data_IF_697640929057
#
_entry.id   IF_697640929057
#
_cell.length_a   1.000
_cell.length_b   1.000
_cell.length_c   1.000
_cell.angle_alpha   90.00
_cell.angle_beta   90.00
_cell.angle_gamma   90.00
#
_symmetry.space_group_name_H-M   'P 1'
#
loop_
_entity.id
_entity.type
_entity.pdbx_description
1 polymer ?
#
# COMPACT_ATOMS: atom_id res chain seq x y z
N UNK A 1 3.18 6.77 -2.77
CA UNK A 1 2.65 6.53 -1.25
C UNK A 1 2.90 8.05 -0.59
N UNK A 2 4.68 8.09 -0.16
CA UNK A 2 5.16 9.08 0.28
C UNK A 2 4.52 10.63 0.21
N UNK A 3 3.89 10.63 -1.49
CA UNK A 3 3.61 11.99 -1.96
C UNK A 3 1.68 12.04 -0.87
N UNK A 4 0.84 10.81 -0.99
CA UNK A 4 0.13 10.66 0.11
C UNK A 4 -0.36 10.87 1.28
N UNK A 5 0.90 10.77 1.90
CA UNK A 5 1.85 11.02 3.52
C UNK A 5 1.59 12.32 3.51
N UNK A 6 2.91 12.88 2.29
CA UNK A 6 3.14 14.63 2.90
C UNK A 6 2.16 15.39 2.77
N UNK A 7 0.71 14.54 2.20
CA UNK A 7 -0.34 15.79 1.82
C UNK A 7 -1.17 15.45 3.17
N UNK A 8 -1.53 14.39 4.04
CA UNK A 8 -1.72 13.95 4.98
C UNK A 8 -3.22 12.95 4.93
N UNK A 9 -2.58 12.20 3.63
CA UNK A 9 -3.79 11.90 3.04
C UNK A 9 -4.00 10.41 4.15
N UNK A 10 -2.76 9.91 3.73
CA UNK A 10 -2.17 8.83 4.78
C UNK A 10 -1.43 8.75 5.82
N UNK A 11 -1.65 7.90 6.78
CA UNK A 11 -0.75 7.74 8.17
C UNK A 11 0.71 7.85 7.29
N UNK A 12 1.52 8.56 8.51
CA UNK A 12 3.49 8.20 7.73
C UNK A 12 3.54 6.47 7.54
N UNK A 13 3.35 6.03 8.75
CA UNK A 13 3.14 4.57 9.12
C UNK A 13 2.74 3.78 8.12
N UNK A 14 1.22 4.17 7.57
CA UNK A 14 0.39 3.53 6.26
C UNK A 14 1.13 3.93 4.81
N UNK A 15 1.67 5.27 4.89
CA UNK A 15 2.20 5.58 3.24
C UNK A 15 3.59 4.61 3.05
N UNK A 16 4.38 4.36 4.56
CA UNK A 16 5.48 3.35 4.29
C UNK A 16 5.05 1.75 3.95
N UNK A 17 4.19 1.66 4.58
CA UNK A 17 3.82 0.07 4.54
C UNK A 17 3.45 -0.07 3.12
N UNK A 18 2.53 0.92 2.65
CA UNK A 18 2.03 0.80 1.07
C UNK A 18 2.88 1.11 0.04
N UNK A 19 4.23 1.76 0.41
CA UNK A 19 5.25 1.60 -0.65
C UNK A 19 6.23 0.68 -0.65
N UNK A 20 6.21 -0.35 0.48
CA UNK A 20 6.92 -1.77 0.45
C UNK A 20 6.03 -2.67 -0.13
N UNK A 21 4.67 -2.55 -0.08
CA UNK A 21 3.63 -3.49 -0.79
C UNK A 21 3.88 -3.08 -2.57
N UNK A 22 3.81 -1.85 -2.61
CA UNK A 22 3.89 -1.51 -3.96
C UNK A 22 5.44 -2.02 -4.48
N UNK A 23 6.04 -1.88 -4.10
CA UNK A 23 7.86 -2.78 -4.01
C UNK A 23 7.47 -3.81 -4.46
N UNK A 24 6.64 -4.81 -3.73
CA UNK A 24 6.66 -6.04 -3.79
C UNK A 24 6.24 -6.28 -5.24
N UNK A 25 4.96 -5.76 -5.23
CA UNK A 25 4.61 -5.54 -6.91
C UNK A 25 5.70 -5.95 -7.79
N UNK A 26 6.61 -4.97 -7.81
CA UNK A 26 7.78 -4.83 -8.98
C UNK A 26 8.64 -6.14 -9.01
N UNK A 27 8.76 -6.89 -7.81
CA UNK A 27 9.59 -7.97 -7.61
C UNK A 27 8.85 -9.07 -8.48
N UNK A 28 7.25 -9.38 -7.72
CA UNK A 28 6.53 -10.29 -8.63
C UNK A 28 6.71 -10.08 -9.93
N UNK A 29 6.51 -8.84 -10.35
CA UNK A 29 6.59 -8.81 -12.06
C UNK A 29 8.05 -8.97 -12.98
N UNK A 30 9.32 -9.01 -12.34
CA UNK A 30 10.29 -9.48 -12.80
C UNK A 30 11.11 -10.32 -12.54
N UNK A 31 10.55 -11.21 -11.39
CA UNK A 31 11.38 -12.68 -10.44
C UNK A 31 10.95 -13.52 -10.81
N UNK A 32 9.71 -13.65 -11.97
CA UNK A 32 9.30 -15.13 -12.28
C UNK A 32 10.56 -16.24 -12.38
N UNK A 33 10.22 -17.46 -11.42
CA UNK A 33 11.01 -18.34 -12.11
C UNK A 33 11.98 -19.08 -11.23
N UNK A 34 13.07 -18.61 -10.35
CA UNK A 34 13.88 -18.86 -9.91
C UNK A 34 14.55 -18.65 -8.23
N UNK A 35 14.28 -17.17 -8.54
CA UNK A 35 14.76 -16.41 -7.06
C UNK A 35 13.26 -15.94 -6.00
N UNK A 36 12.41 -16.19 -6.03
CA UNK A 36 11.29 -15.80 -5.70
C UNK A 36 11.69 -16.09 -3.97
N UNK A 37 11.66 -15.10 -3.29
CA UNK A 37 11.85 -15.20 -1.74
C UNK A 37 10.36 -15.35 -0.75
N UNK A 38 10.67 -16.42 -0.51
CA UNK A 38 9.20 -16.89 -0.01
C UNK A 38 9.08 -16.52 1.12
N UNK A 39 10.02 -15.59 1.70
CA UNK A 39 9.75 -15.15 3.14
C UNK A 39 9.38 -13.89 2.82
N UNK A 40 9.71 -12.99 1.69
CA UNK A 40 9.12 -11.49 1.37
C UNK A 40 7.44 -11.58 1.17
N UNK A 41 7.12 -12.57 -0.17
CA UNK A 41 6.02 -12.94 0.10
C UNK A 41 5.14 -13.00 0.80
N UNK A 42 5.13 -14.18 1.82
CA UNK A 42 4.61 -14.22 3.75
C UNK A 42 4.79 -12.74 4.05
N UNK A 43 5.66 -11.97 3.96
CA UNK A 43 5.56 -10.60 5.03
C UNK A 43 4.33 -9.46 4.01
N UNK A 44 4.63 -10.01 2.54
CA UNK A 44 3.88 -9.19 1.76
C UNK A 44 2.56 -9.74 1.57
N UNK A 45 2.33 -11.14 1.83
CA UNK A 45 0.54 -11.49 1.88
C UNK A 45 -0.11 -11.91 3.40
N UNK A 46 0.85 -11.50 4.69
CA UNK A 46 0.59 -11.44 5.80
C UNK A 46 -0.44 -10.78 6.42
N UNK A 47 0.00 -9.45 5.88
CA UNK A 47 -1.50 -8.54 6.57
C UNK A 47 -1.58 -7.45 5.19
N UNK A 48 -3.35 -8.41 5.14
CA UNK A 48 -3.87 -7.61 4.22
C UNK A 48 -4.89 -6.80 4.48
N UNK A 49 -4.79 -6.23 5.56
CA UNK A 49 -5.98 -5.09 6.53
C UNK A 49 -5.53 -3.86 6.57
N UNK A 50 -3.66 -3.40 5.96
CA UNK A 50 -3.36 -2.37 5.52
C UNK A 50 -4.44 -2.17 4.17
N UNK A 51 -4.78 -3.27 3.33
CA UNK A 51 -4.81 -2.45 2.18
C UNK A 51 -6.43 -1.97 2.32
N UNK A 52 -7.28 -2.49 3.33
CA UNK A 52 -8.50 -1.96 3.99
C UNK A 52 -8.68 -0.68 4.64
N UNK A 53 -7.22 -0.32 5.40
CA UNK A 53 -7.10 1.25 5.85
C UNK A 53 -6.78 1.85 4.77
N UNK A 54 -6.02 1.55 3.74
CA UNK A 54 -5.64 2.31 2.91
C UNK A 54 -6.94 2.69 2.07
N UNK A 55 -7.57 1.84 1.84
CA UNK A 55 -8.75 2.40 0.95
C UNK A 55 -9.87 3.14 1.71
N UNK A 56 -9.97 2.89 3.01
CA UNK A 56 -10.50 3.98 4.42
C UNK A 56 -10.24 5.02 4.33
N UNK A 57 -9.09 5.29 4.45
CA UNK A 57 -8.02 6.54 4.46
C UNK A 57 -8.39 7.11 2.82
N UNK A 58 -8.42 6.83 1.65
CA UNK A 58 -8.81 7.06 0.46
C UNK A 58 -10.54 7.69 0.67
N UNK A 59 -11.02 7.10 0.87
CA UNK A 59 -12.25 7.61 0.99
C UNK A 59 -12.82 8.58 1.41
N UNK A 60 -12.04 8.48 2.85
CA UNK A 60 -12.47 9.21 4.02
C UNK A 60 -11.71 11.46 3.40
N UNK A 61 -10.74 10.66 3.07
CA UNK A 61 -10.03 12.13 2.09
C UNK A 61 -11.44 12.81 1.04
N UNK A 62 -11.77 11.39 -0.08
CA UNK A 62 -12.63 12.32 -0.63
C UNK A 62 -14.18 12.35 -0.57
N UNK A 63 -14.41 11.86 0.46
CA UNK A 63 -15.73 12.68 1.12
C UNK A 63 -15.26 14.01 1.89
N UNK A 64 -14.11 14.36 2.46
CA UNK A 64 -14.04 15.60 2.95
C UNK A 64 -13.55 16.95 2.03
N UNK A 65 -13.27 15.83 0.89
CA UNK A 65 -12.95 16.88 -0.43
C UNK A 65 -14.58 17.60 -0.96
N UNK A 66 -15.50 16.60 -0.51
CA UNK A 66 -17.08 16.76 -1.56
C UNK A 66 -16.95 16.12 -2.91
N UNK A 67 -15.91 15.10 -3.43
CA UNK A 67 -15.62 14.58 -4.48
C UNK A 67 -16.80 13.47 -4.77
N UNK A 68 -17.62 12.91 -3.83
CA UNK A 68 -17.97 11.71 -3.76
C UNK A 68 -19.18 12.02 -3.42
N UNK A 69 -20.09 13.50 -3.85
CA UNK A 69 -20.75 14.28 -4.06
C UNK A 69 -21.53 14.04 -5.16
#
# INVERSE_FOLDING_TARGET
>A
MSELGNRGILSESLAAEMASAAGFRNVLTHQYGRQLNHETVHDALHDLGRFETFLRSIRDHLDAVGALD
#
